data_IF_541310333893
#
_entry.id   IF_541310333893
#
_cell.length_a   1.000
_cell.length_b   1.000
_cell.length_c   1.000
_cell.angle_alpha   90.00
_cell.angle_beta   90.00
_cell.angle_gamma   90.00
#
_symmetry.space_group_name_H-M   'P 1'
#
loop_
_entity.id
_entity.type
_entity.pdbx_description
1 polymer ?
#
# COMPACT_ATOMS: atom_id res chain seq x y z
N UNK A 1 -31.22 56.18 -13.90
CA UNK A 1 -30.00 56.45 -13.06
C UNK A 1 -29.83 56.33 -11.43
N UNK A 2 -28.79 55.56 -11.24
CA UNK A 2 -28.51 55.27 -10.19
C UNK A 2 -28.53 56.19 -9.19
N UNK A 3 -28.85 55.77 -7.88
CA UNK A 3 -29.13 56.70 -6.50
C UNK A 3 -28.04 55.55 -5.86
N UNK A 4 -26.85 55.27 -5.13
CA UNK A 4 -26.59 54.72 -3.61
C UNK A 4 -26.31 55.36 -2.49
N UNK A 5 -26.68 56.16 -1.82
CA UNK A 5 -26.53 56.67 -0.60
C UNK A 5 -26.42 55.90 0.29
N UNK A 6 -24.89 55.33 0.63
CA UNK A 6 -24.93 54.71 2.23
C UNK A 6 -25.63 55.64 3.02
N UNK A 7 -26.06 54.97 4.03
CA UNK A 7 -26.52 55.16 5.48
C UNK A 7 -26.18 54.48 6.72
N UNK A 8 -25.12 55.15 7.78
CA UNK A 8 -24.40 54.83 8.95
C UNK A 8 -26.10 54.66 10.08
N UNK A 9 -25.18 53.25 11.32
CA UNK A 9 -26.09 53.49 12.49
C UNK A 9 -25.25 52.46 13.48
N UNK A 10 -24.19 52.94 13.56
CA UNK A 10 -23.93 52.42 15.08
C UNK A 10 -24.55 51.44 16.06
N UNK A 11 -23.19 50.65 16.92
CA UNK A 11 -23.35 50.35 18.24
C UNK A 11 -24.52 49.85 18.87
N UNK A 12 -24.49 48.44 18.78
CA UNK A 12 -25.63 47.71 19.78
C UNK A 12 -24.34 47.02 21.24
N UNK A 13 -24.48 47.38 22.04
CA UNK A 13 -24.07 46.81 22.82
C UNK A 13 -24.78 45.73 23.13
N UNK A 14 -23.78 44.34 23.74
CA UNK A 14 -24.32 42.86 23.84
C UNK A 14 -24.82 42.98 25.34
N UNK A 15 -25.37 42.36 25.54
CA UNK A 15 -25.42 40.81 26.94
C UNK A 15 -25.38 39.78 26.51
N UNK A 16 -24.23 39.27 27.40
CA UNK A 16 -23.61 37.95 27.10
C UNK A 16 -24.75 37.08 27.84
N UNK A 17 -25.76 35.95 27.72
CA UNK A 17 -26.47 35.45 28.75
C UNK A 17 -25.39 33.60 28.03
N UNK A 18 -24.67 33.71 29.29
CA UNK A 18 -24.25 32.65 29.35
C UNK A 18 -24.93 31.17 29.92
N UNK A 19 -25.59 30.56 29.36
CA UNK A 19 -26.31 29.41 30.06
C UNK A 19 -25.32 28.28 29.69
N UNK A 20 -25.19 28.17 31.20
CA UNK A 20 -24.27 26.90 31.51
C UNK A 20 -25.02 26.08 32.05
N UNK A 21 -25.11 24.71 30.62
CA UNK A 21 -26.07 23.29 30.97
C UNK A 21 -24.62 22.61 31.75
N UNK A 22 -24.60 22.73 32.74
CA UNK A 22 -24.21 21.25 33.69
C UNK A 22 -24.89 20.01 33.17
N UNK A 23 -24.26 19.70 32.47
CA UNK A 23 -24.48 17.92 31.96
C UNK A 23 -24.00 17.28 32.94
N UNK A 24 -24.06 17.10 33.97
CA UNK A 24 -24.17 15.95 35.21
C UNK A 24 -24.39 14.87 34.47
N UNK A 25 -23.18 14.13 33.49
CA UNK A 25 -22.80 12.59 33.38
C UNK A 25 -23.19 11.84 34.87
N UNK A 26 -24.28 11.24 35.55
CA UNK A 26 -23.79 9.99 36.56
C UNK A 26 -24.10 9.02 35.39
N UNK A 27 -22.86 8.33 35.07
CA UNK A 27 -22.65 6.75 34.95
C UNK A 27 -21.44 6.71 35.52
N UNK A 28 -21.32 6.78 36.97
CA UNK A 28 -19.97 6.00 37.29
C UNK A 28 -20.53 3.90 37.19
N UNK A 29 -19.91 3.52 36.15
CA UNK A 29 -19.58 2.48 35.38
C UNK A 29 -18.81 1.78 34.84
N UNK A 30 -17.18 1.71 35.53
CA UNK A 30 -16.61 1.22 35.69
C UNK A 30 -16.20 0.55 33.63
N UNK A 31 -15.80 2.08 33.16
CA UNK A 31 -14.90 1.36 31.95
C UNK A 31 -13.32 1.10 32.85
N UNK A 32 -13.24 -0.36 33.28
CA UNK A 32 -11.58 -0.92 33.14
C UNK A 32 -10.93 -0.20 31.81
N UNK A 33 -10.15 0.79 32.11
CA UNK A 33 -8.99 0.85 30.51
C UNK A 33 -8.45 -0.48 30.65
N UNK A 34 -8.83 -1.34 30.00
CA UNK A 34 -8.17 -2.27 29.44
C UNK A 34 -7.32 -1.72 28.64
N UNK A 35 -6.32 -1.19 28.53
CA UNK A 35 -5.27 -1.45 27.81
C UNK A 35 -5.34 -2.58 27.08
N UNK A 36 -5.68 -2.67 25.75
CA UNK A 36 -5.29 -4.23 25.23
C UNK A 36 -4.05 -4.10 24.99
N UNK A 37 -3.41 -4.99 25.59
CA UNK A 37 -2.09 -5.56 25.04
C UNK A 37 -1.83 -6.79 24.07
N UNK A 38 -1.43 -5.59 22.90
CA UNK A 38 -1.76 -6.21 21.59
C UNK A 38 -0.14 -6.83 22.01
N UNK A 39 0.06 -8.01 21.66
CA UNK A 39 1.11 -8.88 21.80
C UNK A 39 1.65 -8.18 20.52
N UNK A 40 2.43 -6.81 20.57
CA UNK A 40 2.87 -7.23 18.99
C UNK A 40 3.80 -7.97 18.93
N UNK A 41 3.61 -8.72 17.44
CA UNK A 41 4.66 -10.07 17.23
C UNK A 41 6.05 -9.71 16.69
N UNK A 42 7.01 -10.23 16.86
CA UNK A 42 8.28 -9.89 16.25
C UNK A 42 8.11 -9.32 14.83
N UNK A 43 8.70 -8.03 14.45
CA UNK A 43 8.60 -8.02 13.34
C UNK A 43 9.20 -8.38 12.65
N UNK A 44 10.61 -8.88 12.10
CA UNK A 44 11.31 -10.05 11.75
C UNK A 44 10.38 -10.63 11.13
N UNK A 45 9.17 -11.35 12.02
CA UNK A 45 8.54 -12.81 11.60
C UNK A 45 7.27 -12.12 11.20
N UNK A 46 6.68 -11.20 11.21
CA UNK A 46 5.44 -10.30 10.26
C UNK A 46 5.66 -10.87 8.95
N UNK A 47 4.34 -10.99 8.29
CA UNK A 47 4.22 -10.81 6.49
C UNK A 47 4.65 -9.17 6.25
N UNK A 48 5.49 -9.33 4.85
CA UNK A 48 5.91 -7.86 4.43
C UNK A 48 5.33 -8.33 2.74
N UNK A 49 4.77 -6.73 2.57
CA UNK A 49 3.76 -6.90 1.49
C UNK A 49 4.23 -6.20 0.51
N UNK A 50 5.27 -6.20 -0.53
CA UNK A 50 5.57 -4.97 -1.46
C UNK A 50 5.16 -5.10 -2.45
N UNK A 51 4.63 -3.44 -3.59
CA UNK A 51 3.47 -3.00 -4.06
C UNK A 51 4.36 -2.23 -4.99
N UNK A 52 4.53 -2.50 -5.93
CA UNK A 52 4.94 -2.12 -7.58
C UNK A 52 4.09 -1.49 -8.55
N UNK A 53 4.09 -0.07 -9.44
CA UNK A 53 3.35 0.05 -10.09
C UNK A 53 3.43 -0.53 -11.48
N UNK A 54 2.50 -1.06 -12.59
CA UNK A 54 3.17 -1.50 -13.60
C UNK A 54 2.26 -0.84 -14.85
N UNK A 55 3.53 -0.58 -16.10
CA UNK A 55 2.84 0.06 -17.12
C UNK A 55 3.16 -0.40 -18.07
N UNK A 56 2.27 -0.96 -18.88
CA UNK A 56 2.32 -1.32 -20.24
C UNK A 56 3.49 -0.99 -20.86
N UNK A 57 4.14 -1.71 -21.77
CA UNK A 57 5.22 -1.24 -23.46
C UNK A 57 4.10 -0.80 -24.22
N UNK A 58 4.61 -0.11 -25.19
CA UNK A 58 3.92 0.65 -26.24
C UNK A 58 3.40 -0.40 -27.06
N UNK A 59 2.41 -0.89 -27.54
CA UNK A 59 1.90 -1.73 -28.06
C UNK A 59 2.13 -3.06 -27.59
N UNK A 60 1.88 -3.53 -26.51
CA UNK A 60 2.10 -4.60 -25.44
C UNK A 60 0.09 -4.54 -25.36
N UNK A 61 -0.19 -5.97 -25.84
CA UNK A 61 -1.27 -6.33 -25.21
C UNK A 61 -1.99 -6.66 -23.69
N UNK A 62 -2.85 -5.61 -23.75
CA UNK A 62 -3.63 -6.22 -21.72
C UNK A 62 -4.15 -7.12 -21.90
N UNK A 63 -4.39 -8.30 -22.77
CA UNK A 63 -5.15 -9.51 -22.89
C UNK A 63 -3.79 -10.71 -22.63
N UNK A 64 -2.95 -10.32 -23.44
CA UNK A 64 -1.58 -11.53 -23.20
C UNK A 64 -0.97 -11.18 -21.87
N UNK A 65 -0.83 -9.37 -21.43
CA UNK A 65 -0.07 -9.41 -20.13
C UNK A 65 -1.03 -9.83 -18.60
N UNK A 66 -2.76 -9.99 -19.15
CA UNK A 66 -3.45 -10.69 -17.49
C UNK A 66 -3.50 -12.40 -17.97
N UNK A 67 -2.95 -12.97 -19.08
CA UNK A 67 -2.73 -14.18 -19.35
C UNK A 67 -1.86 -14.56 -18.69
N UNK A 68 -0.33 -13.74 -18.66
CA UNK A 68 0.90 -13.65 -18.03
C UNK A 68 0.56 -14.04 -16.84
N UNK A 69 -0.19 -12.93 -16.14
CA UNK A 69 0.02 -12.53 -14.56
C UNK A 69 -1.02 -13.47 -14.15
N UNK A 70 -1.88 -14.54 -14.62
CA UNK A 70 -2.41 -15.55 -14.49
C UNK A 70 -1.88 -16.81 -14.19
N UNK A 71 -0.53 -17.15 -15.04
CA UNK A 71 0.48 -17.82 -14.86
C UNK A 71 1.05 -18.00 -13.63
N UNK A 72 1.41 -16.64 -13.35
CA UNK A 72 2.52 -16.17 -12.47
C UNK A 72 1.73 -16.48 -11.06
N UNK A 73 0.03 -16.42 -10.76
CA UNK A 73 -0.42 -16.16 -9.33
C UNK A 73 -0.96 -18.06 -9.60
N UNK A 74 -0.87 -18.62 -10.45
CA UNK A 74 -0.91 -19.90 -10.42
C UNK A 74 0.46 -20.95 -10.22
N UNK A 75 1.87 -20.34 -9.68
CA UNK A 75 3.02 -21.29 -9.93
C UNK A 75 3.37 -21.89 -11.05
N UNK A 76 3.12 -21.50 -12.00
CA UNK A 76 3.23 -22.09 -14.02
C UNK A 76 4.91 -21.75 -13.94
N UNK A 77 5.67 -20.69 -13.42
CA UNK A 77 7.29 -20.42 -13.31
C UNK A 77 7.77 -21.15 -12.44
N UNK A 78 7.19 -22.19 -11.28
CA UNK A 78 7.79 -22.41 -10.20
C UNK A 78 8.04 -21.64 -8.84
N UNK A 79 7.21 -22.47 -7.96
CA UNK A 79 7.19 -21.78 -6.81
C UNK A 79 8.73 -21.17 -5.62
N UNK A 80 8.85 -20.10 -5.21
CA UNK A 80 9.60 -19.80 -4.64
C UNK A 80 8.75 -19.58 -2.81
N UNK A 81 9.96 -20.09 -1.89
CA UNK A 81 9.60 -20.78 -0.65
C UNK A 81 9.31 -19.45 -0.16
N UNK A 82 7.92 -19.20 0.77
CA UNK A 82 7.76 -18.04 1.53
C UNK A 82 7.50 -16.47 0.33
N UNK A 83 7.09 -16.92 -0.89
CA UNK A 83 6.80 -15.75 -1.33
C UNK A 83 5.54 -16.40 -1.73
N UNK A 84 4.87 -14.95 -2.50
CA UNK A 84 3.38 -15.06 -3.66
C UNK A 84 3.54 -13.52 -4.58
N UNK A 85 2.99 -14.51 -5.57
CA UNK A 85 3.36 -13.07 -6.49
C UNK A 85 1.87 -12.54 -7.10
N UNK A 86 1.41 -12.12 -7.51
CA UNK A 86 0.36 -11.42 -8.49
C UNK A 86 0.60 -9.98 -8.89
N UNK A 87 -0.38 -10.02 -9.98
CA UNK A 87 -0.47 -8.72 -10.53
C UNK A 87 -2.21 -8.25 -10.43
N UNK A 88 -2.52 -7.17 -9.96
CA UNK A 88 -3.72 -6.33 -9.69
C UNK A 88 -4.07 -5.72 -10.61
N UNK A 89 -5.67 -5.66 -11.10
CA UNK A 89 -5.81 -4.39 -11.83
C UNK A 89 -6.87 -3.63 -11.37
N UNK A 90 -6.98 -2.45 -11.44
CA UNK A 90 -7.83 -1.58 -10.39
C UNK A 90 -9.09 -0.99 -11.22
N UNK A 91 -10.35 -1.82 -11.07
CA UNK A 91 -11.37 -1.68 -10.92
C UNK A 91 -12.76 -0.27 -10.65
N UNK A 92 -11.65 0.56 -9.80
CA UNK A 92 -12.71 1.40 -9.30
C UNK A 92 -11.40 2.32 -9.00
N UNK A 93 -12.18 3.78 -8.68
CA UNK A 93 -11.16 5.06 -8.01
C UNK A 93 -10.50 5.47 -9.14
N UNK A 94 -9.48 6.36 -9.16
CA UNK A 94 -8.60 7.22 -9.94
C UNK A 94 -7.80 6.48 -10.88
N UNK A 95 -7.33 5.28 -10.27
CA UNK A 95 -6.48 3.93 -10.96
C UNK A 95 -7.28 3.15 -11.56
N UNK A 96 -8.69 3.00 -12.24
CA UNK A 96 -9.02 2.36 -13.07
C UNK A 96 -8.71 1.95 -14.54
N UNK A 97 -7.96 0.48 -14.33
CA UNK A 97 -7.92 0.18 -15.70
C UNK A 97 -6.27 -0.22 -15.53
N UNK A 98 -5.39 0.67 -14.76
CA UNK A 98 -3.65 0.46 -14.25
C UNK A 98 -3.66 -0.79 -13.23
N UNK A 99 -2.80 -0.82 -13.32
CA UNK A 99 -1.96 -2.88 -12.99
C UNK A 99 -0.88 -2.28 -12.07
N UNK A 100 -0.72 -2.98 -10.66
CA UNK A 100 0.31 -3.28 -9.69
C UNK A 100 0.48 -4.90 -10.04
N UNK A 101 1.79 -4.64 -8.95
CA UNK A 101 2.44 -6.30 -9.30
C UNK A 101 3.00 -5.85 -7.80
N UNK A 102 1.77 -7.10 -7.15
CA UNK A 102 2.27 -7.42 -5.64
C UNK A 102 3.41 -8.88 -5.03
N UNK A 103 3.82 -8.50 -4.35
CA UNK A 103 4.85 -9.69 -3.46
C UNK A 103 4.16 -9.47 -2.12
N UNK A 104 4.00 -10.37 -1.81
CA UNK A 104 3.70 -10.98 -0.10
C UNK A 104 4.99 -12.06 0.22
N UNK A 105 5.55 -11.50 1.00
CA UNK A 105 6.77 -12.35 2.01
C UNK A 105 5.73 -13.00 3.08
N UNK A 106 6.00 -14.18 3.46
CA UNK A 106 5.67 -14.76 4.90
C UNK A 106 6.35 -13.89 6.18
N UNK A 107 6.99 -13.51 5.83
CA UNK A 107 8.40 -12.76 7.07
C UNK A 107 8.82 -11.58 6.35
N UNK A 108 9.51 -10.71 7.25
CA UNK A 108 10.37 -9.36 6.84
C UNK A 108 11.98 -10.38 6.95
N UNK A 109 12.33 -11.65 7.34
CA UNK A 109 13.69 -12.25 6.88
C UNK A 109 13.65 -12.89 5.71
N UNK A 110 12.15 -13.51 5.20
CA UNK A 110 11.93 -14.10 3.95
C UNK A 110 12.41 -12.75 2.73
N UNK A 111 11.69 -11.50 2.87
CA UNK A 111 12.11 -10.36 1.91
C UNK A 111 13.81 -9.99 2.14
N UNK A 112 13.96 -10.17 3.14
CA UNK A 112 15.38 -9.62 3.41
C UNK A 112 16.41 -10.85 2.76
N UNK A 113 16.48 -12.42 2.90
CA UNK A 113 16.79 -13.28 2.38
C UNK A 113 16.92 -12.71 0.85
N UNK A 114 15.78 -12.34 -0.10
CA UNK A 114 15.72 -12.38 -1.13
C UNK A 114 16.26 -11.62 -1.34
N UNK A 115 15.76 -10.28 -0.93
CA UNK A 115 16.15 -8.95 -1.41
C UNK A 115 16.61 -8.11 0.18
N UNK A 116 17.95 -8.40 -0.03
CA UNK A 116 18.90 -7.62 0.78
C UNK A 116 18.79 -6.71 0.68
N UNK A 117 19.22 -5.21 1.42
CA UNK A 117 19.16 -3.88 1.74
C UNK A 117 20.11 -3.11 0.91
N UNK A 118 21.36 -3.91 2.06
CA UNK A 118 22.63 -3.48 1.51
C UNK A 118 23.63 -4.18 1.20
N UNK A 119 23.36 -5.48 0.45
CA UNK A 119 24.11 -6.74 -0.01
C UNK A 119 23.49 -7.51 -1.21
N UNK A 120 24.55 -7.61 -2.36
CA UNK A 120 23.84 -8.23 -3.04
C UNK A 120 23.39 -9.58 -2.73
N UNK A 121 21.89 -9.99 -3.32
CA UNK A 121 21.87 -11.56 -3.24
C UNK A 121 22.37 -12.57 -2.73
N UNK A 122 22.02 -13.84 -1.80
CA UNK A 122 23.05 -14.69 -1.73
C UNK A 122 23.19 -16.05 -3.36
N UNK A 123 24.17 -16.40 -3.28
CA UNK A 123 23.76 -17.43 -4.34
C UNK A 123 22.87 -18.65 -3.92
N UNK A 124 22.45 -18.37 -3.05
CA UNK A 124 21.67 -19.52 -2.36
C UNK A 124 20.26 -19.17 -2.61
N UNK A 125 20.11 -17.77 -2.49
CA UNK A 125 18.82 -17.14 -3.09
C UNK A 125 18.49 -16.90 -4.15
N UNK A 126 19.66 -16.66 -5.02
CA UNK A 126 19.67 -16.63 -6.29
C UNK A 126 18.95 -17.91 -7.31
N UNK A 127 20.23 -18.74 -6.67
CA UNK A 127 19.52 -20.30 -7.25
C UNK A 127 18.11 -20.56 -6.73
N UNK A 128 17.63 -20.34 -5.88
CA UNK A 128 15.92 -20.27 -5.79
C UNK A 128 15.03 -19.41 -6.40
N UNK A 129 15.64 -18.29 -7.04
CA UNK A 129 14.95 -17.27 -8.28
C UNK A 129 15.72 -17.86 -9.86
N UNK A 130 16.15 -18.92 -9.81
CA UNK A 130 16.95 -19.43 -11.31
C UNK A 130 15.58 -19.68 -12.42
N UNK A 131 14.74 -20.10 -11.99
CA UNK A 131 13.54 -20.53 -12.92
C UNK A 131 13.23 -19.52 -13.08
N UNK A 132 12.75 -18.37 -12.23
CA UNK A 132 12.28 -17.22 -12.66
C UNK A 132 12.87 -16.53 -13.64
N UNK A 133 13.67 -16.64 -14.26
CA UNK A 133 14.34 -15.61 -15.35
C UNK A 133 13.57 -16.20 -16.42
N UNK A 134 12.49 -17.03 -16.88
CA UNK A 134 12.14 -17.46 -17.57
C UNK A 134 10.79 -15.97 -17.91
N UNK A 135 10.32 -15.50 -16.06
CA UNK A 135 9.20 -14.97 -15.50
C UNK A 135 9.96 -13.53 -16.17
N UNK A 136 11.00 -13.07 -15.49
CA UNK A 136 11.12 -11.93 -15.81
C UNK A 136 11.73 -11.56 -17.57
N UNK A 137 12.03 -12.20 -18.08
CA UNK A 137 12.08 -11.95 -19.33
C UNK A 137 10.89 -12.20 -20.46
N UNK A 138 9.71 -12.66 -19.74
CA UNK A 138 8.86 -12.34 -20.40
C UNK A 138 7.81 -11.39 -19.90
N UNK A 139 8.01 -10.98 -18.91
CA UNK A 139 7.39 -9.54 -18.07
C UNK A 139 8.19 -8.52 -18.91
N UNK A 140 9.40 -8.18 -18.97
CA UNK A 140 10.23 -7.21 -19.77
C UNK A 140 9.69 -7.16 -21.29
N UNK A 141 9.72 -8.29 -21.92
CA UNK A 141 8.31 -8.06 -23.40
C UNK A 141 7.23 -7.39 -23.33
N UNK A 142 6.64 -6.75 -22.27
CA UNK A 142 5.00 -6.82 -22.30
C UNK A 142 5.10 -5.59 -21.52
N UNK A 143 5.92 -5.23 -20.61
CA UNK A 143 5.35 -3.83 -19.55
C UNK A 143 6.95 -3.70 -18.41
N UNK A 144 6.72 -2.78 -17.82
CA UNK A 144 7.79 -1.85 -16.91
C UNK A 144 6.97 -2.18 -16.15
N UNK A 145 7.66 -2.63 -15.07
CA UNK A 145 7.54 -2.64 -13.19
C UNK A 145 8.29 -0.85 -12.84
N UNK A 146 6.84 -0.08 -12.90
CA UNK A 146 7.89 1.05 -12.33
C UNK A 146 7.70 1.30 -11.00
N UNK A 147 8.96 1.10 -10.70
CA UNK A 147 9.52 1.19 -9.51
C UNK A 147 9.53 2.48 -9.35
N UNK A 148 8.36 3.48 -8.84
CA UNK A 148 7.58 4.73 -8.66
C UNK A 148 8.82 5.53 -8.16
N UNK A 149 9.36 6.75 -9.05
CA UNK A 149 10.60 7.59 -8.86
C UNK A 149 10.04 8.53 -7.91
N UNK A 150 9.84 8.61 -6.74
CA UNK A 150 9.78 9.59 -5.45
C UNK A 150 10.90 10.09 -4.18
N UNK A 151 11.93 9.25 -4.77
CA UNK A 151 13.06 9.62 -3.50
C UNK A 151 14.07 8.84 -3.45
N UNK A 152 15.06 8.43 -2.40
CA UNK A 152 16.43 7.94 -2.78
C UNK A 152 16.64 6.04 -2.75
N UNK A 153 15.32 5.78 -2.71
CA UNK A 153 14.69 4.22 -3.13
C UNK A 153 13.59 3.98 -3.66
N UNK A 154 13.58 3.66 -4.65
CA UNK A 154 12.06 3.73 -5.73
C UNK A 154 10.88 3.01 -5.23
N UNK A 155 10.66 2.18 -4.24
CA UNK A 155 10.28 1.23 -3.18
C UNK A 155 9.63 1.20 -2.40
N UNK A 156 8.39 1.11 -2.00
CA UNK A 156 8.24 0.76 -0.84
C UNK A 156 7.69 -0.68 -0.43
N UNK A 157 7.96 -1.15 1.05
CA UNK A 157 7.32 -2.08 1.66
C UNK A 157 6.88 -2.46 2.60
N UNK A 158 5.67 -2.88 2.66
CA UNK A 158 4.99 -2.89 4.13
C UNK A 158 4.69 -4.13 5.17
N UNK A 159 5.24 -3.52 6.26
CA UNK A 159 4.89 -4.53 6.87
C UNK A 159 3.51 -4.83 7.53
N UNK A 160 2.62 -6.14 7.25
CA UNK A 160 1.42 -6.25 7.89
C UNK A 160 1.35 -6.34 9.82
N UNK A 161 0.69 -5.60 10.06
CA UNK A 161 -0.05 -5.28 11.61
C UNK A 161 -0.85 -6.53 11.96
N UNK A 162 -0.98 -7.37 12.25
CA UNK A 162 -1.70 -8.32 13.10
C UNK A 162 -1.52 -9.08 14.33
#
# INVERSE_FOLDING_TARGET
MKKNLLFIISFFSGIAVTATISWKSNNSDNMTKTSLNYNIKNPETRAVIAIRKVKLKSGASAEAFEKWAAKLANDEYGKVPGVKYYVAKGERGDEIGSYIYVVEFDSKQTRDFYYPAAAPMSPEATKLLQPWQKFADELEKMAIIEIVNTGKENFTDYIVLE
#
